data_IF_245162298684
#
_entry.id   IF_245162298684
#
_cell.length_a   1.000
_cell.length_b   1.000
_cell.length_c   1.000
_cell.angle_alpha   90.00
_cell.angle_beta   90.00
_cell.angle_gamma   90.00
#
_symmetry.space_group_name_H-M   'P 1'
#
loop_
_entity.id
_entity.type
_entity.pdbx_description
1 polymer ?
#
# COMPACT_ATOMS: atom_id res chain seq x y z
N UNK A 1 -7.50 44.15 -67.77
CA UNK A 1 -8.40 42.82 -68.53
C UNK A 1 -9.03 41.99 -67.36
N UNK A 2 -10.29 41.61 -67.30
CA UNK A 2 -11.03 40.69 -66.58
C UNK A 2 -10.64 40.37 -64.92
N UNK A 3 -11.55 40.61 -64.00
CA UNK A 3 -12.73 41.37 -64.46
C UNK A 3 -14.02 39.90 -63.15
N UNK A 4 -14.42 40.51 -62.59
CA UNK A 4 -15.42 39.96 -61.36
C UNK A 4 -15.49 38.18 -60.76
N UNK A 5 -15.46 37.79 -59.86
CA UNK A 5 -16.78 38.42 -58.86
C UNK A 5 -16.95 38.17 -56.82
N UNK A 6 -16.63 38.40 -56.35
CA UNK A 6 -17.28 37.91 -54.93
C UNK A 6 -18.61 37.21 -55.01
N UNK A 7 -18.17 35.97 -54.16
CA UNK A 7 -19.40 35.10 -53.98
C UNK A 7 -19.46 35.11 -52.78
N UNK A 8 -20.41 35.07 -51.83
CA UNK A 8 -21.42 35.13 -50.47
C UNK A 8 -20.54 34.20 -49.75
N UNK A 9 -20.33 33.97 -48.24
CA UNK A 9 -20.92 33.22 -47.49
C UNK A 9 -21.86 32.66 -47.55
N UNK A 10 -22.22 31.51 -46.83
CA UNK A 10 -23.21 30.53 -46.83
C UNK A 10 -23.99 30.86 -44.97
N UNK A 11 -24.35 31.56 -44.57
CA UNK A 11 -25.61 31.42 -43.35
C UNK A 11 -25.39 29.97 -43.41
N UNK A 12 -25.15 29.82 -42.27
CA UNK A 12 -25.33 28.53 -41.30
C UNK A 12 -26.81 29.02 -40.24
N UNK A 13 -27.85 28.27 -41.17
CA UNK A 13 -28.83 27.77 -39.99
C UNK A 13 -28.19 27.30 -39.11
N UNK A 14 -28.82 28.08 -37.66
CA UNK A 14 -28.47 27.08 -36.07
C UNK A 14 -29.69 26.06 -36.36
N UNK A 15 -29.47 24.64 -36.07
CA UNK A 15 -29.65 23.91 -35.78
C UNK A 15 -30.14 23.44 -34.86
N UNK A 16 -31.18 23.35 -33.48
CA UNK A 16 -31.31 23.33 -32.06
C UNK A 16 -30.14 21.90 -31.50
N UNK A 17 -28.68 21.86 -31.32
CA UNK A 17 -28.28 21.47 -30.93
C UNK A 17 -28.93 20.93 -29.82
N UNK A 18 -29.38 20.08 -28.84
CA UNK A 18 -29.55 19.68 -27.57
C UNK A 18 -28.68 20.12 -26.77
N UNK A 19 -28.76 21.50 -26.01
CA UNK A 19 -27.93 21.66 -24.89
C UNK A 19 -28.73 20.73 -24.01
N UNK A 20 -27.99 19.67 -23.74
CA UNK A 20 -27.87 19.39 -21.99
C UNK A 20 -27.33 19.92 -20.87
N UNK A 21 -28.67 20.72 -20.49
CA UNK A 21 -27.90 21.44 -19.39
C UNK A 21 -26.82 20.85 -18.43
N UNK A 22 -25.97 21.58 -17.68
CA UNK A 22 -24.83 21.13 -16.77
C UNK A 22 -25.82 19.98 -15.44
N UNK A 23 -27.04 20.31 -15.34
CA UNK A 23 -27.69 19.66 -14.30
C UNK A 23 -28.06 18.36 -15.04
N UNK A 24 -28.43 18.14 -16.06
CA UNK A 24 -29.01 16.77 -16.33
C UNK A 24 -27.46 15.95 -16.58
N UNK A 25 -26.18 15.94 -16.66
CA UNK A 25 -25.17 15.75 -16.96
C UNK A 25 -24.46 15.55 -15.50
N UNK A 26 -24.56 16.47 -14.61
CA UNK A 26 -24.63 16.28 -12.85
C UNK A 26 -25.47 15.58 -12.01
N UNK A 27 -26.44 15.28 -12.62
CA UNK A 27 -27.44 14.20 -12.21
C UNK A 27 -27.51 12.76 -12.55
N UNK A 28 -27.31 12.23 -14.04
CA UNK A 28 -26.95 11.10 -14.49
C UNK A 28 -25.39 10.96 -14.39
N UNK A 29 -24.64 11.81 -13.40
CA UNK A 29 -23.02 11.20 -12.57
C UNK A 29 -23.64 10.93 -11.43
N UNK A 30 -24.43 11.58 -10.41
CA UNK A 30 -25.16 11.26 -8.99
C UNK A 30 -26.15 10.19 -9.18
N UNK A 31 -26.80 9.43 -10.26
CA UNK A 31 -27.87 8.29 -10.25
C UNK A 31 -26.75 7.52 -10.67
N UNK A 32 -25.42 7.46 -11.60
CA UNK A 32 -24.43 6.47 -11.97
C UNK A 32 -23.57 6.44 -10.15
N UNK A 33 -23.34 7.56 -9.56
CA UNK A 33 -22.56 6.77 -8.53
C UNK A 33 -23.63 6.17 -7.37
N UNK A 34 -25.01 6.28 -7.40
CA UNK A 34 -25.58 5.06 -6.74
C UNK A 34 -25.99 4.12 -6.97
N UNK A 35 -25.48 3.09 -8.16
CA UNK A 35 -26.01 2.15 -9.07
C UNK A 35 -24.67 1.52 -8.58
N UNK A 36 -23.85 2.12 -8.75
CA UNK A 36 -22.41 1.44 -8.99
C UNK A 36 -21.10 1.87 -7.18
N UNK A 37 -21.76 2.24 -6.18
CA UNK A 37 -21.28 1.97 -5.32
C UNK A 37 -21.09 0.46 -4.72
N UNK A 38 -20.02 0.04 -4.99
CA UNK A 38 -19.23 -0.85 -3.97
C UNK A 38 -19.34 -0.70 -2.99
N UNK A 39 -20.13 -0.88 -2.09
CA UNK A 39 -20.39 -0.87 -0.64
C UNK A 39 -19.10 -1.52 -0.36
N UNK A 40 -18.08 -1.00 0.10
CA UNK A 40 -17.27 -1.77 1.08
C UNK A 40 -17.72 -2.53 2.36
N UNK A 41 -17.60 -3.36 2.67
CA UNK A 41 -18.51 -4.85 3.25
C UNK A 41 -17.79 -3.10 5.06
N UNK A 42 -19.09 -2.38 5.04
CA UNK A 42 -19.24 -1.94 7.20
C UNK A 42 -19.04 -2.81 7.35
N UNK A 43 -17.73 -3.60 7.94
CA UNK A 43 -17.50 -4.81 9.32
C UNK A 43 -18.78 -3.82 10.15
N UNK A 44 -19.78 -4.55 10.74
CA UNK A 44 -20.83 -4.02 11.67
C UNK A 44 -19.84 -4.64 12.73
N UNK A 45 -19.03 -4.12 13.44
CA UNK A 45 -17.95 -3.69 14.63
C UNK A 45 -19.47 -3.15 15.23
N UNK A 46 -20.54 -4.14 15.70
CA UNK A 46 -21.42 -3.90 16.67
C UNK A 46 -20.22 -3.62 17.78
N UNK A 47 -21.06 -2.33 18.52
CA UNK A 47 -21.15 -2.25 19.78
C UNK A 47 -20.80 -3.50 20.86
N UNK A 48 -19.39 -3.50 21.55
CA UNK A 48 -18.88 -4.57 22.51
C UNK A 48 -20.16 -4.11 23.58
N UNK A 49 -21.25 -4.37 24.15
CA UNK A 49 -22.07 -4.53 25.79
C UNK A 49 -21.47 -5.10 26.33
N UNK A 50 -20.55 -5.36 26.95
CA UNK A 50 -19.87 -6.11 27.80
C UNK A 50 -21.14 -6.51 28.99
N UNK A 51 -21.43 -7.72 29.36
CA UNK A 51 -22.45 -7.77 30.13
C UNK A 51 -21.57 -8.69 31.64
N UNK A 52 -22.03 -7.60 32.67
CA UNK A 52 -21.20 -7.66 33.88
C UNK A 52 -21.29 -9.34 34.43
N UNK A 53 -21.03 -10.11 34.68
CA UNK A 53 -20.69 -11.43 35.14
C UNK A 53 -20.75 -11.33 36.35
N UNK A 54 -21.07 -11.39 37.74
CA UNK A 54 -20.91 -11.48 38.93
C UNK A 54 -20.32 -12.74 39.65
N UNK A 55 -19.45 -12.53 39.77
CA UNK A 55 -18.27 -13.07 40.58
C UNK A 55 -17.22 -11.92 40.76
N UNK A 56 -16.64 -11.89 41.85
CA UNK A 56 -15.52 -11.35 42.81
C UNK A 56 -14.49 -11.48 42.29
N UNK A 57 -13.51 -10.81 42.17
CA UNK A 57 -11.87 -10.61 41.39
C UNK A 57 -12.29 -10.44 40.02
N UNK A 58 -12.46 -8.90 39.69
CA UNK A 58 -12.42 -8.55 38.00
C UNK A 58 -10.88 -8.68 37.79
N UNK A 59 -10.39 -9.41 37.57
CA UNK A 59 -8.78 -9.87 36.65
C UNK A 59 -8.81 -8.63 35.25
N UNK A 60 -8.46 -7.28 35.91
CA UNK A 60 -8.03 -6.21 34.67
C UNK A 60 -7.02 -7.17 33.41
N UNK A 61 -7.68 -6.87 32.44
CA UNK A 61 -7.18 -7.40 31.47
C UNK A 61 -6.20 -5.77 30.52
N UNK A 62 -5.35 -6.09 30.86
CA UNK A 62 -4.18 -4.95 29.94
C UNK A 62 -3.80 -5.11 28.82
N UNK A 63 -3.83 -3.83 27.63
CA UNK A 63 -3.33 -3.81 26.22
C UNK A 63 -2.23 -2.68 26.32
N UNK A 64 -0.93 -3.17 25.81
CA UNK A 64 -0.30 -1.99 25.74
C UNK A 64 -0.09 -1.73 24.18
N UNK A 65 0.11 -0.34 24.12
CA UNK A 65 0.20 0.21 22.18
C UNK A 65 1.68 0.87 22.61
N UNK A 66 2.68 0.13 21.86
CA UNK A 66 4.31 0.35 21.61
C UNK A 66 4.30 2.39 20.97
N UNK A 67 4.06 2.93 22.17
CA UNK A 67 4.82 4.20 21.44
C UNK A 67 3.24 5.55 20.61
N UNK A 68 3.88 6.53 20.49
CA UNK A 68 2.76 7.63 20.35
C UNK A 68 2.39 7.57 18.51
N UNK A 69 3.13 6.79 18.17
CA UNK A 69 2.51 6.46 16.58
C UNK A 69 1.44 6.19 16.10
N UNK A 70 0.18 6.48 15.17
CA UNK A 70 -1.04 6.43 14.83
C UNK A 70 -1.62 6.34 15.78
N UNK A 71 -1.72 7.84 16.44
CA UNK A 71 -2.47 7.81 17.98
C UNK A 71 -3.99 7.80 17.89
N UNK A 72 -4.49 7.86 16.14
CA UNK A 72 -5.96 7.30 15.97
C UNK A 72 -6.11 5.95 16.72
N UNK A 73 -5.17 5.09 16.41
CA UNK A 73 -4.58 3.81 16.61
C UNK A 73 -5.97 3.14 18.18
N UNK A 74 -4.91 4.37 19.00
CA UNK A 74 -4.98 3.84 20.66
C UNK A 74 -6.02 4.48 20.85
N UNK A 75 -6.55 6.18 20.25
CA UNK A 75 -7.61 6.72 21.00
C UNK A 75 -9.16 5.70 20.57
N UNK A 76 -8.99 5.22 19.15
CA UNK A 76 -10.14 4.72 18.83
C UNK A 76 -10.53 3.49 19.53
N UNK A 77 -9.48 2.85 20.03
CA UNK A 77 -9.38 1.39 21.24
C UNK A 77 -10.22 1.82 22.31
N UNK A 78 -9.35 3.03 23.20
CA UNK A 78 -10.21 3.88 23.97
C UNK A 78 -11.55 4.01 24.04
N UNK A 79 -12.01 4.28 23.09
CA UNK A 79 -13.79 4.86 23.03
C UNK A 79 -13.84 3.83 23.02
N UNK A 80 -13.51 3.00 21.90
CA UNK A 80 -14.24 1.80 21.83
C UNK A 80 -14.43 0.63 23.06
N UNK A 81 -13.32 0.82 24.09
CA UNK A 81 -13.80 -0.60 25.21
C UNK A 81 -14.32 0.84 26.81
N UNK A 82 -14.44 2.30 25.98
CA UNK A 82 -15.54 2.85 26.99
C UNK A 82 -16.41 2.01 27.95
N UNK A 83 -17.07 0.90 27.36
CA UNK A 83 -18.40 -0.14 27.80
C UNK A 83 -17.71 -1.27 28.93
N UNK A 84 -16.64 -1.28 28.71
CA UNK A 84 -15.54 -2.69 29.02
C UNK A 84 -14.51 -2.35 30.09
N UNK A 85 -14.37 -1.66 31.22
CA UNK A 85 -13.99 -0.92 32.28
C UNK A 85 -12.90 -2.18 33.09
N UNK A 86 -13.43 -3.26 32.74
CA UNK A 86 -12.10 -4.32 33.36
C UNK A 86 -10.93 -4.49 31.77
N UNK A 87 -10.82 -3.46 31.04
CA UNK A 87 -9.67 -3.80 30.19
C UNK A 87 -9.44 -2.11 30.04
N UNK A 88 -7.98 -2.31 30.60
CA UNK A 88 -7.10 -0.85 30.71
C UNK A 88 -6.36 -1.02 29.44
N UNK A 89 -6.15 0.37 28.87
CA UNK A 89 -5.36 0.57 27.44
C UNK A 89 -3.96 1.48 28.18
N UNK A 90 -2.63 1.01 27.74
CA UNK A 90 -1.60 2.07 28.39
C UNK A 90 -0.82 2.06 26.51
N UNK A 91 -0.44 3.64 26.54
CA UNK A 91 0.62 3.97 25.32
C UNK A 91 1.55 4.57 26.31
N UNK A 92 2.97 3.60 25.94
CA UNK A 92 4.06 3.50 26.63
C UNK A 92 4.98 3.77 25.20
N UNK A 93 6.36 5.01 26.12
CA UNK A 93 6.68 5.13 24.78
C UNK A 93 8.25 3.99 24.62
N UNK A 94 8.57 3.73 22.92
CA UNK A 94 8.80 2.23 22.64
C UNK A 94 10.74 2.19 23.65
N UNK A 95 11.71 2.92 24.09
CA UNK A 95 12.14 2.68 24.72
C UNK A 95 12.17 2.00 26.40
N UNK A 96 10.51 2.42 27.00
CA UNK A 96 10.43 1.49 28.05
C UNK A 96 9.42 0.22 28.04
N UNK A 97 8.55 -0.13 26.48
CA UNK A 97 8.25 -1.16 26.95
C UNK A 97 9.38 -2.37 27.50
N UNK A 98 10.19 -2.48 27.24
CA UNK A 98 11.06 -4.02 27.80
C UNK A 98 11.10 -3.71 29.31
N UNK A 99 10.93 -2.49 30.12
CA UNK A 99 10.72 -2.50 31.22
C UNK A 99 9.20 -2.89 32.16
N UNK A 100 8.39 -2.90 31.16
CA UNK A 100 6.50 -2.67 31.98
C UNK A 100 5.98 -3.49 31.02
N UNK A 101 6.37 -5.00 29.83
CA UNK A 101 5.84 -5.73 28.95
C UNK A 101 5.60 -6.41 29.94
N UNK A 102 6.16 -6.96 31.25
CA UNK A 102 5.46 -8.25 31.88
C UNK A 102 4.27 -7.51 32.69
N UNK A 103 3.68 -6.99 32.59
CA UNK A 103 2.31 -6.16 33.19
C UNK A 103 1.05 -6.04 32.15
N UNK A 104 2.06 -6.77 31.44
CA UNK A 104 0.54 -6.34 30.13
C UNK A 104 0.30 -8.22 29.46
N UNK A 105 -1.24 -8.11 29.10
CA UNK A 105 -1.81 -9.09 28.64
C UNK A 105 -2.07 -9.61 27.32
N UNK A 106 -1.96 -8.17 26.35
CA UNK A 106 -2.03 -7.96 24.96
C UNK A 106 -1.27 -6.52 24.64
N UNK A 107 -0.09 -7.25 23.25
CA UNK A 107 1.15 -6.26 23.47
C UNK A 107 0.39 -5.52 21.63
N UNK A 108 0.44 -4.36 21.58
CA UNK A 108 -0.18 -3.75 20.10
C UNK A 108 1.62 -3.14 19.62
N UNK A 109 2.24 -3.85 18.63
CA UNK A 109 3.37 -3.84 18.37
C UNK A 109 3.19 -2.21 17.52
N UNK A 110 3.69 -1.23 17.47
CA UNK A 110 4.06 -0.26 16.42
C UNK A 110 5.52 -0.43 15.43
N UNK A 111 6.01 0.95 15.86
CA UNK A 111 7.67 0.85 15.34
C UNK A 111 8.67 0.22 16.58
N UNK A 112 8.83 -1.03 16.92
CA UNK A 112 9.71 -1.31 17.73
C UNK A 112 9.79 -2.98 17.64
N UNK A 113 11.00 -3.12 17.36
CA UNK A 113 11.39 -4.61 17.67
C UNK A 113 11.29 -5.31 18.99
N UNK A 114 10.33 -6.14 18.58
CA UNK A 114 9.77 -7.03 20.21
C UNK A 114 10.62 -8.36 19.94
N UNK A 115 11.98 -8.45 20.51
CA UNK A 115 12.51 -9.66 19.87
C UNK A 115 12.52 -10.94 21.27
N UNK A 116 13.20 -12.06 21.16
CA UNK A 116 13.85 -12.40 22.26
C UNK A 116 13.60 -12.23 23.97
N UNK A 117 14.53 -11.13 24.12
CA UNK A 117 15.02 -10.80 25.02
C UNK A 117 14.12 -9.73 25.65
N UNK A 118 13.04 -9.24 24.87
CA UNK A 118 11.81 -8.23 25.26
C UNK A 118 10.42 -9.72 25.93
N UNK A 119 10.41 -10.51 25.16
CA UNK A 119 9.77 -11.62 24.59
C UNK A 119 9.68 -12.48 26.03
N UNK A 120 11.00 -12.82 26.43
CA UNK A 120 10.84 -13.16 27.52
C UNK A 120 11.27 -12.65 29.19
N UNK A 121 10.82 -11.14 28.82
CA UNK A 121 10.33 -10.78 29.96
C UNK A 121 8.48 -10.67 29.98
N UNK A 122 7.94 -10.85 28.88
CA UNK A 122 6.47 -11.08 28.76
C UNK A 122 5.79 -12.08 29.50
N UNK A 123 5.75 -12.34 30.49
CA UNK A 123 5.37 -13.44 31.79
C UNK A 123 3.74 -13.62 31.37
N UNK A 124 2.98 -12.28 31.37
CA UNK A 124 1.65 -12.80 31.53
C UNK A 124 1.12 -12.66 29.91
N UNK A 125 1.91 -12.28 28.91
CA UNK A 125 1.41 -11.87 27.89
C UNK A 125 0.53 -13.37 27.47
N UNK A 126 -0.34 -12.36 26.24
CA UNK A 126 -1.40 -13.87 25.49
C UNK A 126 -1.41 -13.71 24.04
N UNK A 127 -1.23 -12.65 23.73
CA UNK A 127 -0.90 -11.83 22.25
C UNK A 127 -0.47 -10.72 22.05
N UNK A 128 0.80 -10.83 21.18
CA UNK A 128 1.26 -9.84 20.70
C UNK A 128 0.49 -9.47 19.14
N UNK A 129 0.21 -8.42 18.74
CA UNK A 129 -0.64 -8.02 17.64
C UNK A 129 0.07 -6.73 17.05
N UNK A 130 0.88 -7.06 15.95
CA UNK A 130 1.52 -6.27 14.69
C UNK A 130 0.73 -5.15 14.20
N UNK A 131 0.68 -3.83 14.50
CA UNK A 131 -0.68 -2.66 13.97
C UNK A 131 0.83 -2.43 12.47
N UNK A 132 0.27 -3.90 11.48
CA UNK A 132 0.94 -3.74 10.29
C UNK A 132 0.48 -4.98 9.44
N UNK A 133 0.81 -4.93 8.36
CA UNK A 133 0.73 -6.31 7.37
C UNK A 133 2.01 -7.29 7.30
N UNK A 134 3.48 -7.08 7.85
CA UNK A 134 4.20 -7.65 8.17
C UNK A 134 4.58 -7.97 9.59
N UNK A 135 5.37 -9.28 9.83
CA UNK A 135 5.89 -9.83 10.58
C UNK A 135 7.12 -9.58 10.97
N UNK A 136 8.25 -8.75 10.45
CA UNK A 136 9.60 -8.68 10.84
C UNK A 136 9.78 -8.33 12.31
N UNK A 137 9.07 -7.08 12.64
CA UNK A 137 8.95 -6.43 13.85
C UNK A 137 8.51 -7.61 15.29
N UNK A 138 7.93 -9.00 15.65
CA UNK A 138 8.26 -9.58 16.54
C UNK A 138 8.71 -10.47 16.10
N UNK A 139 10.08 -11.31 17.16
CA UNK A 139 10.34 -12.42 16.66
C UNK A 139 9.29 -13.40 17.22
N UNK A 140 8.53 -14.06 16.14
CA UNK A 140 7.50 -15.24 16.07
C UNK A 140 7.65 -16.81 16.50
N UNK A 141 8.78 -16.95 16.71
CA UNK A 141 9.71 -18.41 16.92
C UNK A 141 9.78 -17.94 18.53
N UNK A 142 10.50 -17.16 18.82
CA UNK A 142 10.33 -16.62 20.57
C UNK A 142 9.03 -16.77 21.31
N UNK A 143 7.94 -16.09 20.31
CA UNK A 143 6.84 -15.94 20.88
C UNK A 143 6.09 -17.28 21.04
N UNK A 144 6.27 -17.88 19.63
CA UNK A 144 5.55 -19.30 19.63
C UNK A 144 6.04 -20.66 20.89
N UNK A 145 7.28 -20.56 21.43
CA UNK A 145 8.57 -21.03 21.93
C UNK A 145 7.50 -20.71 23.68
N UNK A 146 7.30 -19.35 23.85
CA UNK A 146 6.53 -19.12 25.26
C UNK A 146 4.87 -19.28 24.74
N UNK A 147 4.45 -19.77 24.21
CA UNK A 147 3.16 -19.75 24.10
C UNK A 147 2.08 -18.59 23.74
N UNK A 148 2.77 -17.80 23.06
CA UNK A 148 2.52 -16.12 23.22
C UNK A 148 1.75 -16.37 21.60
N UNK A 149 0.40 -16.23 21.00
CA UNK A 149 0.35 -15.99 19.76
C UNK A 149 0.55 -14.69 18.89
N UNK A 150 1.22 -14.81 17.63
CA UNK A 150 1.29 -13.38 17.05
C UNK A 150 0.38 -12.98 15.87
N UNK A 151 -0.34 -11.73 16.10
CA UNK A 151 -1.06 -11.61 15.00
C UNK A 151 -1.09 -10.44 14.19
N UNK A 152 -1.33 -10.35 13.08
CA UNK A 152 -1.17 -8.80 12.08
C UNK A 152 -2.75 -8.41 11.42
N UNK A 153 -2.33 -7.70 10.76
CA UNK A 153 -3.02 -6.65 10.12
C UNK A 153 -3.46 -7.38 8.48
N UNK A 154 -4.24 -7.62 7.94
CA UNK A 154 -4.46 -8.18 6.72
C UNK A 154 -4.24 -7.29 5.55
N UNK A 155 -3.60 -6.70 5.09
CA UNK A 155 -3.11 -6.11 3.52
C UNK A 155 -4.55 -5.46 2.71
N UNK A 156 -5.26 -7.01 2.31
CA UNK A 156 -6.11 -7.27 1.85
C UNK A 156 -7.53 -6.96 2.40
N UNK A 157 -7.93 -6.92 3.64
CA UNK A 157 -8.37 -6.00 4.96
C UNK A 157 -9.06 -4.48 5.03
N UNK A 158 -7.56 -4.14 5.02
CA UNK A 158 -7.83 -2.91 5.19
C UNK A 158 -7.45 -1.52 3.78
N UNK A 159 -7.48 -0.22 3.93
CA UNK A 159 -7.13 0.51 3.43
C UNK A 159 -5.48 0.53 3.23
N UNK A 160 -4.89 0.01 3.63
CA UNK A 160 -3.26 0.19 3.80
C UNK A 160 -2.70 -0.36 2.33
N UNK A 161 -3.14 -1.81 1.57
CA UNK A 161 -2.89 -1.90 0.11
C UNK A 161 -3.20 -1.12 -0.63
N UNK A 162 -4.09 -0.32 -0.47
CA UNK A 162 -4.39 0.95 -2.16
C UNK A 162 -3.63 2.02 -1.34
N UNK A 163 -3.65 2.51 0.18
CA UNK A 163 -2.67 3.67 -0.15
C UNK A 163 -1.20 3.28 -0.13
N UNK A 164 -0.72 2.03 -0.29
CA UNK A 164 0.98 1.88 -0.17
C UNK A 164 1.25 1.41 -2.17
N UNK A 165 0.11 1.05 -2.68
CA UNK A 165 0.05 1.35 -4.08
C UNK A 165 -0.02 2.69 -4.82
N UNK A 166 -1.01 3.43 -4.34
CA UNK A 166 -1.23 5.18 -4.35
C UNK A 166 0.63 5.82 -4.35
N UNK A 167 1.04 5.23 -3.33
CA UNK A 167 2.74 5.49 -2.92
C UNK A 167 3.58 4.91 -4.08
N UNK A 168 3.43 4.24 -4.55
CA UNK A 168 4.10 3.38 -5.43
C UNK A 168 4.28 4.22 -6.60
N UNK A 169 3.08 4.24 -7.01
CA UNK A 169 2.62 5.06 -8.33
C UNK A 169 3.20 6.49 -8.39
N UNK A 170 2.60 7.20 -7.00
CA UNK A 170 3.62 8.43 -7.05
C UNK A 170 5.22 8.50 -7.36
N UNK A 171 5.28 7.83 -6.53
CA UNK A 171 6.97 7.61 -6.83
C UNK A 171 7.63 7.02 -8.49
N UNK A 172 6.49 6.28 -8.56
CA UNK A 172 7.29 5.56 -9.85
C UNK A 172 6.72 6.95 -11.09
N UNK A 173 5.87 7.36 -10.87
CA UNK A 173 5.84 9.00 -11.80
C UNK A 173 6.60 10.34 -11.25
N UNK A 174 7.03 10.28 -10.10
CA UNK A 174 7.88 11.50 -9.36
C UNK A 174 9.65 11.20 -9.93
N UNK A 175 9.68 9.85 -10.21
CA UNK A 175 11.36 9.17 -11.01
C UNK A 175 11.29 9.41 -12.65
N UNK A 176 10.08 9.20 -13.33
CA UNK A 176 10.25 9.20 -14.55
C UNK A 176 9.92 10.59 -14.63
N UNK A 177 9.92 11.33 -14.33
CA UNK A 177 9.08 13.22 -14.23
C UNK A 177 10.30 13.80 -13.71
N UNK A 178 11.49 13.21 -12.77
CA UNK A 178 12.54 13.80 -12.38
C UNK A 178 12.00 14.85 -11.67
N UNK A 179 11.56 14.48 -10.30
CA UNK A 179 10.72 15.35 -9.67
C UNK A 179 11.39 16.50 -9.01
N UNK A 180 12.31 16.20 -8.61
CA UNK A 180 13.51 17.07 -7.78
C UNK A 180 14.27 17.91 -8.74
N UNK A 181 14.70 17.27 -9.72
CA UNK A 181 15.33 18.63 -11.14
C UNK A 181 13.79 19.13 -11.57
N UNK A 182 12.69 18.87 -11.41
CA UNK A 182 11.62 19.36 -12.09
C UNK A 182 11.73 21.26 -11.16
N UNK A 183 10.99 20.23 -10.00
CA UNK A 183 11.07 21.85 -8.51
C UNK A 183 12.24 22.69 -8.64
N UNK A 184 13.43 22.51 -9.06
CA UNK A 184 15.22 23.37 -8.96
C UNK A 184 14.35 24.00 -10.10
N UNK A 185 14.29 23.30 -12.16
CA UNK A 185 13.92 24.18 -12.48
C UNK A 185 12.90 25.19 -12.87
N UNK A 186 11.86 24.77 -11.99
CA UNK A 186 10.66 25.88 -11.73
C UNK A 186 11.18 27.06 -11.05
N UNK A 187 12.00 26.93 -10.17
CA UNK A 187 12.29 27.53 -8.86
C UNK A 187 13.73 28.87 -9.87
N UNK A 188 13.99 28.42 -10.99
CA UNK A 188 14.99 29.34 -11.54
C UNK A 188 14.42 29.56 -12.88
N UNK A 189 13.16 29.53 -12.67
CA UNK A 189 12.22 29.78 -14.49
C UNK A 189 13.16 29.41 -15.42
N UNK A 190 13.78 28.23 -15.57
CA UNK A 190 14.11 27.12 -16.72
C UNK A 190 12.95 26.51 -17.43
N UNK A 191 12.48 27.01 -18.37
CA UNK A 191 11.24 26.41 -18.78
C UNK A 191 11.71 25.35 -19.93
N UNK A 192 11.16 24.03 -20.07
CA UNK A 192 11.40 22.80 -20.93
C UNK A 192 12.71 21.86 -20.36
N UNK A 193 13.18 22.25 -19.10
CA UNK A 193 14.08 20.96 -18.39
C UNK A 193 13.37 21.22 -17.23
N UNK A 194 13.72 19.60 -16.35
CA UNK A 194 14.20 18.47 -17.47
C UNK A 194 13.22 17.94 -18.18
N UNK A 195 13.44 16.91 -19.55
CA UNK A 195 12.23 16.32 -20.15
C UNK A 195 11.16 15.41 -19.80
N UNK A 196 12.47 14.63 -18.67
CA UNK A 196 11.60 13.04 -18.05
C UNK A 196 11.06 12.69 -19.29
N UNK A 197 10.26 11.30 -18.68
CA UNK A 197 9.82 10.50 -19.25
C UNK A 197 8.29 10.42 -19.04
N UNK A 198 7.67 9.64 -20.04
CA UNK A 198 5.94 8.83 -20.00
C UNK A 198 6.03 7.82 -19.77
N UNK A 199 5.16 7.35 -18.89
CA UNK A 199 4.91 5.92 -18.34
C UNK A 199 3.70 5.51 -19.06
N UNK A 200 3.06 5.61 -20.23
CA UNK A 200 2.39 4.97 -21.09
C UNK A 200 3.57 4.31 -21.92
N UNK A 201 3.39 3.09 -22.27
CA UNK A 201 3.95 1.77 -23.20
C UNK A 201 4.81 1.67 -22.57
N UNK A 202 4.79 1.91 -21.34
CA UNK A 202 6.00 1.17 -20.03
C UNK A 202 5.80 -0.14 -20.03
N UNK A 203 6.92 -1.14 -19.34
CA UNK A 203 6.70 -2.09 -19.11
C UNK A 203 7.04 -2.26 -17.92
N UNK A 204 5.82 -2.54 -16.62
CA UNK A 204 6.27 -2.80 -15.30
C UNK A 204 5.79 -4.24 -14.79
N UNK A 205 7.05 -4.86 -13.80
CA UNK A 205 7.14 -5.46 -13.35
C UNK A 205 6.86 -5.55 -11.53
N UNK A 206 5.93 -6.08 -11.81
CA UNK A 206 5.57 -6.12 -9.87
C UNK A 206 6.36 -7.63 -9.06
N UNK A 207 7.21 -7.38 -8.88
CA UNK A 207 7.79 -8.15 -7.80
C UNK A 207 6.86 -8.50 -6.26
N UNK A 208 5.83 -9.71 -6.01
CA UNK A 208 5.30 -10.25 -5.17
C UNK A 208 3.86 -9.72 -5.64
N UNK A 209 3.21 -10.73 -6.46
CA UNK A 209 1.52 -10.62 -6.79
C UNK A 209 1.01 -11.17 -5.54
N UNK A 210 0.72 -9.72 -4.69
CA UNK A 210 -0.18 -9.92 -3.58
C UNK A 210 -1.50 -8.86 -3.30
N UNK A 211 -1.61 -8.58 -2.33
CA UNK A 211 -2.56 -7.36 -2.10
C UNK A 211 -2.39 -6.17 -2.64
N UNK A 212 -1.20 -5.73 -2.00
CA UNK A 212 -0.27 -4.17 -2.74
C UNK A 212 -0.65 -4.61 -4.34
N UNK A 213 -0.18 -5.54 -4.89
CA UNK A 213 0.30 -5.66 -6.27
C UNK A 213 -0.75 -5.84 -7.25
N UNK A 214 -1.67 -6.10 -6.57
CA UNK A 214 -3.09 -6.15 -7.00
C UNK A 214 -3.77 -4.80 -7.17
N UNK A 215 -3.72 -4.28 -6.15
CA UNK A 215 -3.88 -3.09 -6.15
C UNK A 215 -3.19 -1.83 -7.02
N UNK A 216 -2.10 -2.32 -7.41
CA UNK A 216 -1.10 -1.72 -8.61
C UNK A 216 -1.09 -1.46 -9.62
N UNK A 217 -1.40 -2.96 -9.87
CA UNK A 217 -1.99 -2.99 -11.11
C UNK A 217 -3.72 -2.56 -11.49
N UNK A 218 -4.47 -2.58 -10.91
CA UNK A 218 -5.46 -2.22 -10.90
C UNK A 218 -5.34 -0.86 -11.96
N UNK A 219 -4.65 0.15 -11.27
CA UNK A 219 -4.38 1.31 -10.86
C UNK A 219 -3.18 1.79 -12.09
N UNK A 220 -2.76 0.91 -12.28
CA UNK A 220 -1.48 0.79 -13.70
C UNK A 220 -2.33 0.83 -14.50
N UNK A 221 -3.29 -0.25 -14.92
CA UNK A 221 -3.43 -0.29 -16.14
C UNK A 221 -4.17 0.65 -17.18
N UNK A 222 -4.83 1.50 -16.34
CA UNK A 222 -5.52 2.74 -17.68
C UNK A 222 -4.42 3.56 -17.86
N UNK A 223 -3.01 3.61 -17.19
CA UNK A 223 -2.01 4.28 -17.94
C UNK A 223 -1.65 3.73 -19.22
N UNK A 224 -2.13 2.33 -19.39
CA UNK A 224 -1.44 1.73 -20.74
C UNK A 224 -0.07 1.19 -20.59
N UNK A 225 0.30 0.76 -19.59
CA UNK A 225 1.46 0.22 -19.55
C UNK A 225 1.24 -1.44 -19.76
N UNK A 226 2.57 -2.22 -19.72
CA UNK A 226 2.31 -3.86 -19.77
C UNK A 226 2.16 -4.10 -18.74
N UNK A 227 1.95 -4.64 -17.86
CA UNK A 227 1.97 -5.69 -16.69
C UNK A 227 2.83 -6.91 -15.88
N UNK A 228 3.87 -7.02 -16.42
CA UNK A 228 4.48 -8.77 -15.63
C UNK A 228 4.17 -8.02 -14.35
N UNK A 229 4.27 -9.27 -13.75
CA UNK A 229 4.46 -10.24 -12.08
C UNK A 229 4.95 -11.21 -11.75
N UNK A 230 5.47 -11.44 -10.47
CA UNK A 230 5.70 -12.69 -9.65
C UNK A 230 5.01 -12.93 -9.04
N UNK A 231 4.54 -14.23 -8.63
CA UNK A 231 4.14 -14.74 -7.54
C UNK A 231 4.14 -16.57 -7.16
N UNK A 232 4.39 -16.60 -5.87
CA UNK A 232 5.13 -18.08 -5.65
C UNK A 232 3.98 -19.17 -5.57
N UNK A 233 2.88 -18.64 -5.60
CA UNK A 233 1.07 -19.39 -6.35
C UNK A 233 0.31 -18.82 -6.66
N UNK A 234 -0.28 -19.00 -7.88
CA UNK A 234 -0.71 -18.10 -8.90
C UNK A 234 -2.46 -19.11 -8.87
N UNK A 235 -2.66 -19.99 -7.99
CA UNK A 235 -3.51 -21.10 -7.72
C UNK A 235 -4.23 -20.86 -6.22
N UNK A 236 -3.31 -20.07 -5.60
CA UNK A 236 -4.15 -19.79 -4.77
C UNK A 236 -5.64 -18.72 -4.29
N UNK A 237 -6.88 -19.45 -4.59
CA UNK A 237 -8.33 -18.84 -4.55
C UNK A 237 -8.28 -17.49 -3.58
N UNK A 238 -7.33 -16.71 -3.20
CA UNK A 238 -7.21 -15.53 -2.21
C UNK A 238 -7.43 -14.03 -3.53
N UNK A 239 -6.90 -14.15 -4.86
CA UNK A 239 -7.04 -13.29 -5.49
C UNK A 239 -8.55 -12.95 -6.67
N UNK A 240 -8.61 -12.41 -7.33
CA UNK A 240 -9.81 -12.03 -7.73
C UNK A 240 -10.10 -12.75 -9.52
N UNK A 241 -11.21 -13.23 -9.81
CA UNK A 241 -11.49 -13.62 -11.18
C UNK A 241 -10.19 -13.06 -12.43
N UNK A 242 -9.94 -11.72 -12.06
CA UNK A 242 -10.13 -10.98 -13.01
C UNK A 242 -8.40 -10.33 -13.22
N UNK A 243 -7.41 -10.81 -12.67
CA UNK A 243 -6.34 -11.54 -12.64
C UNK A 243 -5.30 -11.65 -14.16
N UNK A 244 -6.07 -11.60 -14.66
CA UNK A 244 -5.57 -12.17 -15.99
C UNK A 244 -6.06 -10.87 -17.13
N UNK A 245 -6.82 -10.34 -16.84
CA UNK A 245 -6.65 -8.64 -17.51
C UNK A 245 -6.03 -7.92 -16.89
N UNK A 246 -5.67 -8.04 -16.07
CA UNK A 246 -4.81 -7.15 -15.39
C UNK A 246 -3.73 -7.21 -15.39
N UNK A 247 -2.70 -8.54 -15.53
CA UNK A 247 -1.34 -8.89 -15.66
C UNK A 247 -1.17 -9.75 -17.17
N UNK A 248 -0.34 -8.95 -17.83
CA UNK A 248 -0.21 -9.66 -18.99
C UNK A 248 1.13 -10.37 -18.98
N UNK A 249 1.63 -10.88 -18.32
CA UNK A 249 2.75 -11.97 -18.13
C UNK A 249 3.13 -12.56 -16.49
N UNK A 250 2.84 -13.42 -16.44
CA UNK A 250 2.58 -14.34 -15.33
C UNK A 250 4.04 -14.85 -14.77
N UNK A 251 4.30 -15.04 -13.44
CA UNK A 251 5.87 -15.80 -13.09
C UNK A 251 6.10 -16.34 -11.96
N UNK A 252 7.19 -17.55 -11.50
CA UNK A 252 7.05 -17.65 -10.02
C UNK A 252 8.66 -16.49 -10.08
N UNK A 253 8.67 -17.25 -8.83
CA UNK A 253 10.17 -16.64 -8.41
C UNK A 253 11.35 -17.47 -9.01
N UNK A 254 11.52 -18.06 -9.92
CA UNK A 254 12.36 -18.50 -10.89
C UNK A 254 12.24 -17.73 -12.33
N UNK A 255 11.35 -16.94 -12.35
CA UNK A 255 11.58 -16.29 -13.53
C UNK A 255 11.49 -14.84 -13.19
N UNK A 256 12.14 -14.29 -12.17
CA UNK A 256 12.21 -13.63 -11.53
C UNK A 256 13.45 -12.32 -12.63
N UNK A 257 14.58 -12.99 -13.05
CA UNK A 257 15.47 -12.18 -14.07
C UNK A 257 15.06 -12.27 -15.24
N UNK A 258 14.45 -13.36 -15.48
CA UNK A 258 13.90 -13.50 -17.40
C UNK A 258 12.50 -11.67 -17.32
N UNK A 259 12.08 -11.54 -16.21
CA UNK A 259 11.03 -11.07 -16.31
C UNK A 259 12.02 -9.62 -16.00
N UNK A 260 12.66 -9.37 -15.10
CA UNK A 260 12.97 -8.13 -14.96
C UNK A 260 14.21 -7.89 -16.07
N UNK A 261 14.39 -8.59 -17.22
CA UNK A 261 14.97 -7.86 -18.16
C UNK A 261 14.08 -7.15 -19.51
N UNK A 262 12.52 -8.09 -19.44
CA UNK A 262 11.56 -7.21 -19.78
C UNK A 262 10.97 -5.90 -19.59
N UNK A 263 10.82 -5.68 -17.99
CA UNK A 263 10.56 -4.61 -17.47
C UNK A 263 11.26 -2.93 -17.97
N UNK A 264 10.76 -2.27 -18.10
CA UNK A 264 11.26 -0.68 -17.74
C UNK A 264 11.08 -0.01 -16.28
N UNK A 265 10.31 -0.97 -14.67
CA UNK A 265 9.99 -0.37 -13.82
C UNK A 265 9.84 -1.16 -12.93
N UNK A 266 10.64 -1.87 -11.52
CA UNK A 266 9.80 -2.93 -10.58
C UNK A 266 9.47 -2.01 -9.77
N UNK A 267 8.26 -2.63 -9.16
CA UNK A 267 7.60 -2.39 -8.39
C UNK A 267 8.08 -3.85 -7.12
N UNK A 268 8.90 -3.48 -5.75
CA UNK A 268 9.21 -4.82 -4.79
C UNK A 268 7.42 -4.59 -3.84
N UNK A 269 6.85 -5.53 -4.40
CA UNK A 269 5.61 -6.03 -3.34
C UNK A 269 6.01 -7.21 -2.41
N UNK A 270 7.28 -7.53 -2.23
CA UNK A 270 7.39 -8.72 -1.54
C UNK A 270 7.41 -8.61 0.19
N UNK A 271 7.18 -9.68 0.74
CA UNK A 271 7.27 -9.45 2.22
C UNK A 271 8.79 -9.45 2.68
N UNK A 272 8.99 -9.23 3.65
CA UNK A 272 10.70 -9.36 3.86
C UNK A 272 10.71 -10.33 4.71
N UNK A 273 11.30 -11.28 4.09
CA UNK A 273 12.29 -12.91 4.84
C UNK A 273 13.47 -13.09 4.66
N UNK A 274 14.14 -14.40 5.05
CA UNK A 274 15.32 -14.82 4.91
C UNK A 274 15.35 -15.30 3.40
N UNK A 275 14.30 -15.75 2.69
CA UNK A 275 14.67 -15.73 1.49
C UNK A 275 14.26 -14.75 0.29
N UNK A 276 13.58 -13.40 0.63
CA UNK A 276 13.36 -12.16 -0.12
C UNK A 276 14.32 -10.48 0.39
N UNK A 277 15.28 -10.65 1.62
CA UNK A 277 16.11 -10.30 1.78
C UNK A 277 17.05 -9.98 0.74
N UNK A 278 17.71 -9.11 0.19
CA UNK A 278 18.97 -8.79 -0.97
C UNK A 278 18.24 -9.95 -2.15
N UNK A 279 17.09 -9.67 -2.22
CA UNK A 279 16.77 -10.54 -3.77
C UNK A 279 16.61 -9.66 -4.88
N UNK A 280 16.53 -8.24 -4.62
CA UNK A 280 17.16 -7.13 -5.82
C UNK A 280 18.82 -7.14 -5.44
N UNK A 281 19.55 -7.69 -5.82
CA UNK A 281 20.90 -7.93 -5.96
C UNK A 281 21.51 -7.14 -7.15
N UNK A 282 22.94 -7.16 -7.28
CA UNK A 282 23.12 -6.83 -8.43
C UNK A 282 23.58 -7.54 -9.61
N UNK A 283 23.00 -8.75 -9.30
CA UNK A 283 22.42 -9.49 -10.80
C UNK A 283 21.06 -9.42 -11.23
N UNK A 284 20.63 -8.64 -10.51
CA UNK A 284 18.73 -8.46 -11.07
C UNK A 284 19.18 -7.09 -11.47
N UNK A 285 19.85 -6.02 -10.80
CA UNK A 285 20.46 -4.94 -11.45
C UNK A 285 20.81 -5.13 -12.81
N UNK A 286 21.65 -5.91 -13.13
CA UNK A 286 22.74 -6.44 -14.22
C UNK A 286 21.80 -6.30 -15.48
N UNK A 287 20.61 -7.18 -15.23
CA UNK A 287 19.39 -7.88 -15.86
C UNK A 287 18.53 -6.95 -16.75
N UNK A 288 18.49 -5.77 -15.18
CA UNK A 288 17.00 -4.64 -16.05
C UNK A 288 17.29 -4.14 -17.62
N UNK A 289 16.62 -4.02 -18.46
CA UNK A 289 16.93 -2.78 -19.19
C UNK A 289 17.25 -1.51 -18.71
N UNK A 290 18.69 -1.45 -19.19
CA UNK A 290 19.32 -0.40 -19.21
C UNK A 290 18.46 1.09 -20.35
N UNK A 291 17.44 1.29 -19.29
CA UNK A 291 16.94 2.53 -19.86
C UNK A 291 17.02 3.48 -19.05
N UNK A 292 17.47 5.27 -19.64
CA UNK A 292 17.78 6.21 -18.59
C UNK A 292 16.65 6.42 -17.90
N UNK A 293 16.25 5.51 -16.93
CA UNK A 293 15.24 6.01 -15.46
C UNK A 293 14.60 4.97 -15.46
N UNK A 294 15.50 3.67 -14.85
CA UNK A 294 15.15 2.38 -13.73
C UNK A 294 14.79 2.82 -12.49
N UNK A 295 13.55 2.39 -11.91
CA UNK A 295 12.70 2.51 -10.75
C UNK A 295 12.95 1.39 -9.95
N UNK A 296 13.18 1.14 -8.85
CA UNK A 296 13.12 0.19 -7.99
C UNK A 296 12.52 0.50 -6.60
N UNK A 297 11.82 0.77 -6.40
CA UNK A 297 10.56 0.96 -4.87
C UNK A 297 10.40 -0.22 -4.55
N UNK A 298 11.34 0.21 -2.81
CA UNK A 298 11.05 -0.85 -2.21
C UNK A 298 10.11 0.36 -0.90
N UNK A 299 8.89 -0.69 -0.59
CA UNK A 299 8.23 0.02 0.18
C UNK A 299 7.85 -0.91 1.93
N UNK A 300 9.24 -1.68 1.98
CA UNK A 300 9.30 -2.17 3.99
C UNK A 300 10.62 -1.64 4.30
N UNK A 301 10.94 -1.77 5.35
CA UNK A 301 11.34 -1.08 5.62
C UNK A 301 12.43 -2.00 7.01
N UNK A 302 14.05 -1.92 6.88
CA UNK A 302 14.88 -3.13 7.66
C UNK A 302 16.14 -2.97 7.18
N UNK A 303 16.93 -1.89 6.52
CA UNK A 303 18.03 -1.96 5.90
C UNK A 303 18.61 -2.93 4.81
N UNK A 304 19.19 -2.33 3.67
CA UNK A 304 18.77 -1.35 3.06
C UNK A 304 18.87 -1.51 1.59
N UNK A 305 17.98 -0.74 0.47
CA UNK A 305 18.65 -0.21 -0.91
C UNK A 305 19.35 0.97 -0.39
N UNK A 306 20.27 1.54 -0.85
CA UNK A 306 21.42 2.21 -0.38
C UNK A 306 21.01 3.71 -1.52
N UNK A 307 19.88 3.15 -2.16
CA UNK A 307 19.51 4.72 -3.38
C UNK A 307 18.29 4.23 -4.00
N UNK A 308 17.56 5.37 -4.52
CA UNK A 308 17.13 5.66 -5.70
C UNK A 308 18.46 5.69 -6.55
N UNK A 309 18.91 4.43 -7.10
CA UNK A 309 19.66 4.43 -8.03
C UNK A 309 19.04 4.94 -9.14
N UNK A 310 19.72 5.95 -10.04
CA UNK A 310 19.43 6.50 -11.64
C UNK A 310 20.44 5.86 -11.70
N UNK A 311 20.75 5.14 -12.55
CA UNK A 311 21.58 4.52 -13.41
C UNK A 311 21.59 5.08 -14.46
N UNK A 312 22.49 5.84 -14.43
CA UNK A 312 23.14 6.74 -15.87
C UNK A 312 23.36 5.84 -16.98
#
# INVERSE_FOLDING_TARGET
MAGARLAARPTLTHSPAHQLSSSAAATAWRRRRRRDSVSLPRGSFSKVTCSIGSTGDSKVTRVLFCGPYFPASTTYTKEYLQSCPFIEVDEVGLEQVPDVIQNYHICVVKNRRIDSDIIAKATQMKIIMQYGVGLEGVDVNAATEQKIKVARIPGSMTGNAVSCAEMAIYLTLGVLRKQKLMDTAVNQKDLGSPTGETIFGKTVLILGFGAIGLEIAKRLKPFGVKILATKRNWSSGSLPCDIDELVDKKGGPEDMYELAGEADIVITCLLQNNETVGIVDNMFLSVMKKVVGDVALQLHSGDPFTGIEFVN
#
